data_IF_220133348955
#
_entry.id   IF_220133348955
#
_cell.length_a   1.000
_cell.length_b   1.000
_cell.length_c   1.000
_cell.angle_alpha   90.00
_cell.angle_beta   90.00
_cell.angle_gamma   90.00
#
_symmetry.space_group_name_H-M   'P 1'
#
loop_
_entity.id
_entity.type
_entity.pdbx_description
1 polymer ?
#
# COMPACT_ATOMS: atom_id res chain seq x y z
N UNK A 1 -0.99 79.31 -15.30
CA UNK A 1 -0.36 78.16 -13.62
C UNK A 1 -0.99 76.63 -14.00
N UNK A 2 -0.44 75.83 -14.17
CA UNK A 2 -0.72 74.56 -14.64
C UNK A 2 -0.54 73.78 -13.21
N UNK A 3 -2.08 72.95 -13.20
CA UNK A 3 -2.72 72.48 -11.93
C UNK A 3 -1.80 70.92 -12.07
N UNK A 4 -1.04 70.53 -11.09
CA UNK A 4 -0.40 68.99 -10.88
C UNK A 4 -1.32 68.16 -10.55
N UNK A 5 -1.73 66.81 -11.24
CA UNK A 5 -2.09 65.74 -11.27
C UNK A 5 -1.91 64.60 -9.99
N UNK A 6 -2.07 64.24 -9.10
CA UNK A 6 -1.65 63.20 -8.12
C UNK A 6 -1.73 61.92 -8.90
N UNK A 7 -0.34 61.29 -8.92
CA UNK A 7 0.57 59.92 -8.98
C UNK A 7 -0.21 58.94 -8.54
N UNK A 8 -1.37 57.82 -8.72
CA UNK A 8 -1.79 57.00 -8.17
C UNK A 8 -0.68 55.87 -7.86
N UNK A 9 -0.38 55.91 -7.16
CA UNK A 9 1.16 54.26 -6.63
C UNK A 9 -0.42 53.20 -6.45
N UNK A 10 -0.13 52.15 -8.07
CA UNK A 10 -1.09 51.19 -7.64
C UNK A 10 -0.10 49.89 -6.92
N UNK A 11 -0.12 49.67 -5.45
CA UNK A 11 0.47 48.90 -5.26
C UNK A 11 -0.23 47.44 -5.29
N UNK A 12 0.70 46.72 -6.56
CA UNK A 12 -0.53 45.22 -6.68
C UNK A 12 0.37 44.16 -5.86
N UNK A 13 -0.33 44.11 -4.61
CA UNK A 13 0.08 42.60 -3.40
C UNK A 13 -0.74 41.89 -4.53
N UNK A 14 0.34 41.02 -5.03
CA UNK A 14 0.41 39.85 -5.39
C UNK A 14 0.15 38.75 -4.88
N UNK A 15 -1.17 38.63 -4.04
CA UNK A 15 -1.53 37.02 -2.88
C UNK A 15 -1.37 36.31 -3.82
N UNK A 16 0.46 35.36 -3.32
CA UNK A 16 0.29 34.27 -3.81
C UNK A 16 -0.47 33.25 -3.41
N UNK A 17 -1.40 32.23 -4.18
CA UNK A 17 -2.42 31.48 -3.48
C UNK A 17 -1.03 30.65 -2.95
N UNK A 18 -1.97 29.75 -2.06
CA UNK A 18 -1.29 28.62 -1.28
C UNK A 18 -1.00 27.72 -2.41
N UNK A 19 0.22 27.23 -2.74
CA UNK A 19 0.47 25.97 -3.95
C UNK A 19 -0.25 24.61 -3.23
N UNK A 20 -1.39 24.40 -3.61
CA UNK A 20 -1.96 23.37 -3.04
C UNK A 20 -0.92 21.66 -4.09
N UNK A 21 0.36 21.76 -3.25
CA UNK A 21 0.57 20.63 -3.80
C UNK A 21 -0.38 19.00 -3.28
N UNK A 22 0.11 18.27 -3.89
CA UNK A 22 -0.83 16.92 -3.27
C UNK A 22 0.06 16.05 -2.31
N UNK A 23 -0.52 15.92 -1.43
CA UNK A 23 0.55 14.91 -0.53
C UNK A 23 0.90 14.34 -0.84
N UNK A 24 2.92 14.11 -0.83
CA UNK A 24 3.31 12.82 -1.51
C UNK A 24 2.91 12.30 -1.05
N UNK A 25 2.64 10.77 -2.16
CA UNK A 25 2.17 9.73 -1.67
C UNK A 25 3.36 9.01 -1.47
N UNK A 26 3.64 8.58 -0.34
CA UNK A 26 4.66 7.54 0.13
C UNK A 26 4.41 6.37 -0.72
N UNK A 27 4.28 6.32 -1.67
CA UNK A 27 4.09 4.62 -2.46
C UNK A 27 5.29 5.04 -3.49
N UNK A 28 6.37 4.17 -3.04
CA UNK A 28 7.24 3.91 -4.05
C UNK A 28 6.70 2.75 -5.31
N UNK A 29 6.47 3.52 -6.57
CA UNK A 29 5.90 2.52 -7.45
C UNK A 29 7.11 1.97 -7.80
N UNK A 30 6.95 0.60 -8.29
CA UNK A 30 7.98 0.07 -8.79
C UNK A 30 7.62 0.16 -10.26
N UNK A 31 8.47 0.28 -11.33
CA UNK A 31 8.61 0.32 -12.55
C UNK A 31 7.56 -0.51 -13.86
N UNK A 32 6.54 -1.35 -13.12
CA UNK A 32 5.19 -1.70 -13.53
C UNK A 32 4.86 -1.06 -13.26
N UNK A 33 4.52 0.23 -14.01
CA UNK A 33 3.12 1.28 -13.54
C UNK A 33 2.13 0.94 -14.75
N UNK A 34 2.54 0.22 -15.60
CA UNK A 34 0.72 -0.45 -16.20
C UNK A 34 0.57 -1.41 -15.59
N UNK A 35 -0.18 -0.45 -14.65
CA UNK A 35 -1.43 -1.08 -13.42
C UNK A 35 -2.34 -1.67 -14.65
N UNK A 36 -3.05 -3.09 -14.68
CA UNK A 36 -3.94 -3.82 -16.08
C UNK A 36 -4.79 -2.58 -15.38
N UNK A 37 -5.85 -2.42 -16.71
CA UNK A 37 -7.16 -1.28 -16.04
C UNK A 37 -8.14 -2.70 -16.19
N UNK A 38 -8.18 -3.97 -16.00
CA UNK A 38 -8.84 -4.98 -15.61
C UNK A 38 -8.91 -5.28 -14.04
N UNK A 39 -9.68 -5.91 -13.28
CA UNK A 39 -9.84 -5.96 -12.15
C UNK A 39 -9.67 -7.44 -11.51
N UNK A 40 -8.56 -6.94 -10.47
CA UNK A 40 -7.93 -8.21 -10.13
C UNK A 40 -8.61 -9.29 -8.99
N UNK A 41 -8.35 -10.65 -9.80
CA UNK A 41 -9.32 -11.55 -8.65
C UNK A 41 -8.82 -11.54 -7.54
N UNK A 42 -7.45 -11.63 -7.11
CA UNK A 42 -7.06 -11.83 -5.98
C UNK A 42 -6.10 -10.96 -5.76
N UNK A 43 -6.48 -10.57 -4.30
CA UNK A 43 -5.23 -9.45 -3.98
C UNK A 43 -4.03 -10.17 -2.98
N UNK A 44 -2.90 -10.10 -2.36
CA UNK A 44 -1.44 -10.89 -2.25
C UNK A 44 -1.43 -9.65 -0.57
N UNK A 45 -1.82 -9.18 0.12
CA UNK A 45 -1.08 -8.55 1.13
C UNK A 45 -0.29 -9.26 2.20
N UNK A 46 1.08 -8.79 2.18
CA UNK A 46 2.28 -9.33 3.19
C UNK A 46 2.74 -7.79 4.26
N UNK A 47 2.57 -8.22 5.33
CA UNK A 47 3.09 -7.23 6.45
C UNK A 47 4.48 -7.32 6.56
N UNK A 48 5.66 -7.13 6.08
CA UNK A 48 7.19 -7.16 6.60
C UNK A 48 7.82 -8.65 6.55
N UNK A 49 6.80 -9.67 5.60
CA UNK A 49 7.30 -10.95 5.09
C UNK A 49 7.26 -11.24 4.66
N UNK A 50 8.52 -11.98 4.01
CA UNK A 50 8.47 -12.67 2.64
C UNK A 50 6.82 -13.42 1.96
N UNK A 51 6.80 -13.42 0.44
CA UNK A 51 5.66 -14.15 -0.32
C UNK A 51 5.63 -16.04 0.08
N UNK A 52 5.44 -16.50 1.03
CA UNK A 52 5.89 -17.98 0.41
C UNK A 52 5.34 -18.99 -0.56
N UNK A 53 5.65 -20.08 -1.56
CA UNK A 53 5.30 -20.67 -2.52
C UNK A 53 3.83 -21.21 -2.15
N UNK A 54 3.31 -21.44 -0.62
CA UNK A 54 2.28 -21.82 -0.33
C UNK A 54 1.29 -20.78 -1.25
N UNK A 55 1.25 -19.48 -0.81
CA UNK A 55 0.43 -18.20 -1.10
C UNK A 55 0.52 -18.05 -2.31
N UNK A 56 1.56 -18.29 -3.03
CA UNK A 56 1.89 -18.04 -4.69
C UNK A 56 0.22 -19.69 -5.51
N UNK A 57 0.49 -20.87 -4.54
CA UNK A 57 0.04 -21.57 -5.64
C UNK A 57 -1.59 -21.24 -4.97
N UNK A 58 -1.90 -21.12 -3.71
CA UNK A 58 -3.35 -20.19 -3.54
C UNK A 58 -3.91 -19.36 -4.70
N UNK A 59 -2.87 -18.44 -4.66
CA UNK A 59 -3.43 -17.02 -5.27
C UNK A 59 -3.56 -17.68 -6.97
N UNK A 60 -2.76 -18.44 -7.65
CA UNK A 60 -3.08 -19.20 -8.85
C UNK A 60 -4.41 -20.00 -8.85
N UNK A 61 -4.57 -20.23 -8.07
CA UNK A 61 -5.71 -21.44 -8.04
C UNK A 61 -7.18 -20.46 -7.56
N UNK A 62 -6.88 -19.01 -6.91
CA UNK A 62 -8.43 -18.63 -6.75
C UNK A 62 -8.21 -17.61 -7.86
N UNK A 63 -7.24 -17.41 -8.36
CA UNK A 63 -7.43 -16.16 -9.77
C UNK A 63 -8.38 -16.56 -11.08
N UNK A 64 -8.22 -18.50 -10.83
CA UNK A 64 -9.03 -18.48 -12.40
C UNK A 64 -8.54 -17.79 -13.81
N UNK A 65 -7.09 -17.21 -13.70
CA UNK A 65 -6.82 -16.77 -14.90
C UNK A 65 -7.12 -15.28 -14.97
N UNK A 66 -7.62 -15.01 -13.94
CA UNK A 66 -7.44 -13.49 -13.70
C UNK A 66 -6.37 -12.84 -13.20
N UNK A 67 -5.78 -11.81 -13.36
CA UNK A 67 -4.31 -10.82 -12.85
C UNK A 67 -4.77 -10.94 -11.40
N UNK A 68 -3.58 -11.04 -10.39
CA UNK A 68 -3.12 -10.60 -9.17
C UNK A 68 -2.59 -9.65 -9.05
N UNK A 69 -3.15 -8.70 -7.91
CA UNK A 69 -2.49 -7.75 -7.16
C UNK A 69 -1.91 -7.98 -5.85
N UNK A 70 -0.47 -7.71 -5.66
CA UNK A 70 0.68 -7.89 -4.48
C UNK A 70 0.31 -6.28 -3.88
N UNK A 71 -0.10 -6.44 -2.49
CA UNK A 71 1.00 -4.86 -1.48
C UNK A 71 1.38 -5.51 -0.54
N UNK A 72 3.13 -5.31 -0.89
CA UNK A 72 4.05 -5.37 0.44
C UNK A 72 3.82 -4.45 1.53
N UNK A 73 3.60 -3.82 2.60
CA UNK A 73 3.72 -2.83 3.43
C UNK A 73 4.73 -3.29 4.30
N UNK A 74 5.89 -2.34 4.46
CA UNK A 74 7.14 -1.82 5.21
C UNK A 74 6.21 -1.28 6.39
N UNK A 75 6.86 -2.16 7.55
CA UNK A 75 6.49 -1.64 9.30
C UNK A 75 6.76 0.05 9.31
N UNK A 76 6.30 0.56 9.92
CA UNK A 76 6.51 1.42 10.42
C UNK A 76 6.61 1.61 12.17
N UNK A 77 7.69 0.93 12.56
CA UNK A 77 7.41 0.78 14.08
C UNK A 77 7.39 2.49 14.65
N UNK A 78 6.13 2.70 15.47
CA UNK A 78 5.99 3.53 15.98
C UNK A 78 6.33 4.20 17.66
N UNK A 79 6.46 4.96 18.19
CA UNK A 79 6.29 5.31 19.56
C UNK A 79 4.93 5.61 20.05
N UNK A 80 4.99 5.67 21.16
CA UNK A 80 3.75 5.55 21.37
C UNK A 80 3.04 6.94 21.38
N UNK A 81 3.67 7.56 21.15
CA UNK A 81 3.24 9.03 21.69
C UNK A 81 3.10 9.65 20.64
N UNK A 82 2.67 9.40 19.54
CA UNK A 82 1.87 9.50 18.08
C UNK A 82 3.03 10.78 17.10
N UNK A 83 4.05 11.07 18.03
CA UNK A 83 5.26 11.89 16.93
C UNK A 83 6.07 10.96 15.89
N UNK A 84 5.90 11.18 14.41
CA UNK A 84 6.74 10.46 13.87
C UNK A 84 8.55 10.49 14.04
N UNK A 85 8.99 9.99 14.65
CA UNK A 85 10.39 9.97 14.73
C UNK A 85 10.94 9.42 13.61
N UNK A 86 12.04 10.26 13.12
CA UNK A 86 12.56 10.26 11.61
C UNK A 86 13.38 8.65 11.71
N UNK A 87 13.51 8.16 12.88
CA UNK A 87 14.26 6.70 13.21
C UNK A 87 13.30 5.18 13.19
N UNK A 88 12.01 5.98 13.04
CA UNK A 88 10.99 5.00 12.65
C UNK A 88 10.23 4.57 11.52
N UNK A 89 10.53 5.73 10.65
CA UNK A 89 10.51 5.50 9.05
C UNK A 89 11.58 4.36 8.69
N UNK A 90 10.32 3.68 8.07
CA UNK A 90 11.05 2.18 6.91
C UNK A 90 13.04 2.93 6.18
N UNK A 91 13.97 2.26 6.59
CA UNK A 91 14.75 2.16 6.29
C UNK A 91 14.86 1.80 4.40
N UNK A 92 15.70 2.67 3.79
CA UNK A 92 15.76 2.22 2.64
C UNK A 92 16.01 0.69 2.04
N UNK A 93 16.61 0.33 3.07
CA UNK A 93 17.22 -1.15 2.51
C UNK A 93 15.53 -1.96 3.06
N UNK A 94 14.97 -1.99 3.75
CA UNK A 94 13.75 -2.50 4.58
C UNK A 94 12.88 -2.22 3.13
N UNK A 95 12.46 -0.96 2.36
CA UNK A 95 11.94 -1.10 1.57
C UNK A 95 12.41 -1.37 0.22
N UNK A 96 13.31 -1.57 0.04
CA UNK A 96 14.48 -2.69 -1.21
C UNK A 96 13.77 -3.73 -1.05
N UNK A 97 14.32 -4.23 0.34
CA UNK A 97 14.09 -5.98 0.62
C UNK A 97 12.28 -5.99 0.74
N UNK A 98 11.50 -5.06 0.80
CA UNK A 98 10.01 -5.64 0.30
C UNK A 98 9.48 -5.70 -1.06
N UNK A 99 10.40 -4.69 -1.76
CA UNK A 99 10.38 -4.98 -3.56
C UNK A 99 10.86 -5.67 -4.02
N UNK A 100 11.85 -6.22 -3.58
CA UNK A 100 12.80 -7.78 -3.83
C UNK A 100 11.78 -8.91 -3.73
N UNK A 101 10.90 -8.82 -2.57
CA UNK A 101 9.51 -9.71 -2.37
C UNK A 101 8.86 -9.71 -3.32
N UNK A 102 8.30 -8.77 -3.49
CA UNK A 102 6.89 -7.91 -4.64
C UNK A 102 8.13 -8.83 -5.93
N UNK A 103 8.87 -8.48 -6.24
CA UNK A 103 9.33 -8.61 -7.55
C UNK A 103 9.20 -10.26 -7.87
N UNK A 104 9.54 -11.31 -6.49
CA UNK A 104 10.15 -12.32 -7.11
C UNK A 104 8.79 -13.26 -6.46
N UNK A 105 7.27 -12.42 -6.03
CA UNK A 105 6.49 -13.04 -6.04
C UNK A 105 5.81 -12.98 -7.43
N UNK A 106 5.67 -11.80 -8.07
CA UNK A 106 5.53 -11.84 -9.44
C UNK A 106 5.72 -12.46 -10.37
N UNK A 107 7.62 -12.74 -10.35
CA UNK A 107 8.34 -13.44 -11.02
C UNK A 107 7.50 -15.07 -11.42
N UNK A 108 6.99 -15.17 -10.06
CA UNK A 108 6.83 -16.75 -9.63
C UNK A 108 4.93 -16.98 -10.32
N UNK A 109 4.12 -15.71 -10.20
CA UNK A 109 2.86 -15.61 -10.68
C UNK A 109 2.93 -15.91 -12.37
N UNK A 110 3.90 -15.14 -12.76
CA UNK A 110 4.13 -15.22 -14.58
C UNK A 110 4.67 -16.18 -14.98
N UNK A 111 5.54 -16.61 -13.97
CA UNK A 111 5.69 -18.54 -14.31
C UNK A 111 4.84 -19.62 -14.33
N UNK A 112 3.93 -19.00 -13.50
CA UNK A 112 2.40 -19.71 -13.69
C UNK A 112 1.25 -19.54 -14.62
N UNK A 113 1.18 -18.42 -15.38
CA UNK A 113 0.84 -18.00 -16.15
C UNK A 113 -0.31 -17.20 -16.16
N UNK A 114 -0.13 -16.31 -14.97
CA UNK A 114 -0.82 -15.09 -13.99
C UNK A 114 -0.60 -14.10 -14.39
N UNK A 115 -0.89 -12.98 -14.77
CA UNK A 115 -0.49 -12.21 -14.86
C UNK A 115 -0.86 -11.09 -13.14
N UNK A 116 0.18 -10.67 -13.24
CA UNK A 116 0.58 -9.91 -11.73
C UNK A 116 1.32 -8.90 -11.94
N UNK A 117 0.70 -7.81 -10.57
CA UNK A 117 1.33 -6.50 -10.64
C UNK A 117 1.56 -6.07 -8.99
N UNK A 118 2.68 -5.51 -8.88
CA UNK A 118 2.66 -5.05 -7.35
C UNK A 118 3.15 -3.72 -6.97
N UNK A 119 3.40 -3.28 -5.72
CA UNK A 119 3.50 -1.98 -5.11
C UNK A 119 4.25 -2.15 -3.45
N UNK A 120 4.49 -1.43 -3.41
CA UNK A 120 5.17 -1.43 -1.81
C UNK A 120 4.77 -0.35 -1.36
N UNK A 121 3.95 -0.07 0.11
CA UNK A 121 3.73 0.81 0.69
C UNK A 121 4.36 0.64 2.22
N UNK A 122 4.51 2.01 2.83
CA UNK A 122 5.06 2.30 4.17
C UNK A 122 3.42 2.53 4.98
N UNK A 123 3.19 2.14 5.80
CA UNK A 123 2.03 2.82 6.64
C UNK A 123 1.99 1.73 7.99
N UNK A 124 1.10 2.72 9.34
CA UNK A 124 1.08 2.25 10.74
C UNK A 124 -0.46 1.54 10.01
N UNK A 125 -1.40 2.05 9.29
CA UNK A 125 -2.90 1.47 9.03
C UNK A 125 -2.41 0.32 7.89
N UNK A 126 -1.99 -0.44 8.52
CA UNK A 126 -2.21 -2.13 7.54
C UNK A 126 -3.94 -2.30 7.29
N UNK A 127 -4.60 -2.66 7.82
CA UNK A 127 -5.59 -3.39 7.00
C UNK A 127 -6.96 -2.05 6.63
N UNK A 128 -6.51 -1.18 7.05
CA UNK A 128 -6.78 0.43 6.04
C UNK A 128 -6.60 0.65 4.46
N UNK A 129 -5.34 0.70 4.41
CA UNK A 129 -4.52 0.13 3.15
C UNK A 129 -4.86 -0.99 2.58
N UNK A 130 -5.16 -2.63 2.50
CA UNK A 130 -4.69 -3.21 2.31
C UNK A 130 -6.52 -3.40 1.51
N UNK A 131 -7.25 -3.23 2.96
CA UNK A 131 -8.82 -2.81 2.37
C UNK A 131 -9.20 -1.69 0.97
N UNK A 132 -7.91 -0.64 1.24
CA UNK A 132 -8.10 0.20 0.05
C UNK A 132 -8.10 -0.10 -1.33
N UNK A 133 -6.88 -0.99 -1.40
CA UNK A 133 -6.41 -1.80 -2.55
C UNK A 133 -7.28 -2.56 -2.88
N UNK A 134 -8.01 -3.51 -2.52
CA UNK A 134 -8.75 -4.66 -2.41
C UNK A 134 -9.93 -4.02 -3.46
N UNK A 135 -10.58 -2.81 -2.60
CA UNK A 135 -11.97 -1.85 -3.24
C UNK A 135 -11.45 -1.10 -4.70
N UNK A 136 -10.64 -0.32 -4.45
CA UNK A 136 -9.77 -0.15 -5.68
C UNK A 136 -10.19 -0.87 -7.01
N UNK A 137 -9.38 -2.10 -6.50
CA UNK A 137 -8.72 -3.77 -7.98
C UNK A 137 -9.97 -4.60 -7.71
N UNK A 138 -10.98 -4.66 -6.54
CA UNK A 138 -12.39 -5.01 -6.92
C UNK A 138 -12.50 -6.46 -6.81
N UNK A 139 -11.30 -6.83 -5.80
CA UNK A 139 -10.53 -7.90 -5.87
C UNK A 139 -11.87 -8.72 -5.22
N UNK A 140 -11.94 -10.09 -5.13
CA UNK A 140 -12.85 -11.18 -4.71
C UNK A 140 -12.38 -11.77 -3.37
N UNK A 141 -11.12 -12.28 -3.74
CA UNK A 141 -10.30 -12.77 -2.73
C UNK A 141 -9.08 -11.93 -2.25
N UNK A 142 -8.80 -12.20 -0.53
CA UNK A 142 -7.21 -11.81 -0.18
C UNK A 142 -6.45 -12.33 0.81
N UNK A 143 -5.61 -12.81 0.20
CA UNK A 143 -4.42 -13.11 1.34
C UNK A 143 -3.91 -12.61 1.96
N UNK A 144 -3.80 -12.46 3.38
CA UNK A 144 -3.20 -11.63 3.96
C UNK A 144 -1.82 -12.91 4.89
N UNK A 145 -0.57 -12.08 4.59
CA UNK A 145 0.51 -12.98 4.88
C UNK A 145 1.07 -11.79 6.06
N UNK A 146 1.52 -12.53 7.11
CA UNK A 146 1.54 -12.16 8.52
C UNK A 146 2.79 -12.91 8.82
N UNK A 147 3.74 -12.54 9.36
CA UNK A 147 5.25 -13.39 10.20
C UNK A 147 4.69 -14.20 11.49
N UNK A 148 4.44 -15.14 11.34
CA UNK A 148 4.73 -15.33 13.30
C UNK A 148 5.47 -14.66 14.08
N UNK A 149 4.16 -14.64 14.78
CA UNK A 149 4.37 -13.48 15.87
C UNK A 149 4.20 -14.19 17.46
N UNK A 150 4.86 -13.72 18.84
CA UNK A 150 4.43 -14.54 19.84
C UNK A 150 3.53 -14.54 20.46
N UNK A 151 2.33 -14.68 21.06
CA UNK A 151 1.23 -14.70 21.40
C UNK A 151 1.06 -13.00 22.02
N UNK A 152 1.85 -12.87 22.81
CA UNK A 152 1.78 -11.29 23.88
C UNK A 152 1.49 -10.02 22.50
N UNK A 153 2.26 -10.16 21.32
CA UNK A 153 2.61 -9.55 20.17
C UNK A 153 1.06 -9.23 18.85
N UNK A 154 0.97 -10.61 18.97
CA UNK A 154 -0.84 -10.83 18.52
C UNK A 154 -1.70 -10.30 19.25
N UNK A 155 -1.75 -9.95 20.59
CA UNK A 155 -2.77 -9.61 21.47
C UNK A 155 -2.40 -7.99 21.42
N UNK A 156 -1.31 -7.40 21.28
CA UNK A 156 -0.84 -5.89 20.89
C UNK A 156 -1.21 -5.10 19.77
N UNK A 157 -0.79 -6.44 18.49
CA UNK A 157 -0.82 -5.81 17.18
C UNK A 157 -2.40 -6.25 16.51
N UNK A 158 -3.40 -6.98 17.30
CA UNK A 158 -4.25 -7.53 16.57
C UNK A 158 -4.00 -8.33 15.01
N UNK A 159 -4.94 -8.93 15.09
CA UNK A 159 -5.40 -9.92 13.71
C UNK A 159 -5.82 -8.96 12.54
N UNK A 160 -4.65 -8.68 11.37
CA UNK A 160 -4.75 -7.84 10.92
C UNK A 160 -5.46 -8.47 10.00
N UNK A 161 -5.77 -9.67 9.49
CA UNK A 161 -6.85 -10.49 8.64
C UNK A 161 -8.18 -9.91 9.63
N UNK A 162 -8.46 -9.85 10.46
CA UNK A 162 -10.05 -9.45 10.82
C UNK A 162 -10.15 -8.58 10.70
N UNK A 163 -9.07 -7.90 10.77
CA UNK A 163 -9.47 -6.22 10.83
C UNK A 163 -9.67 -5.68 8.92
N UNK A 164 -8.98 -6.52 8.28
CA UNK A 164 -9.70 -6.19 7.06
C UNK A 164 -10.53 -6.56 6.58
N UNK A 165 -10.63 -7.95 7.29
CA UNK A 165 -12.39 -8.66 6.78
C UNK A 165 -13.38 -7.36 7.15
N UNK A 166 -13.46 -6.93 8.66
CA UNK A 166 -14.07 -5.90 9.15
C UNK A 166 -14.10 -4.98 8.38
N UNK A 167 -13.05 -4.41 7.66
CA UNK A 167 -13.36 -3.00 6.25
C UNK A 167 -13.95 -3.47 5.43
N UNK A 168 -13.50 -4.90 4.41
CA UNK A 168 -13.84 -4.58 2.94
C UNK A 168 -15.34 -5.16 3.02
N UNK A 169 -15.83 -5.90 3.99
CA UNK A 169 -17.63 -6.24 4.31
C UNK A 169 -17.03 -7.72 3.71
N UNK A 170 -18.33 -8.14 3.29
CA UNK A 170 -18.99 -10.03 3.59
C UNK A 170 -18.68 -10.13 1.92
N UNK A 171 -18.60 -9.29 0.96
CA UNK A 171 -18.34 -9.89 -0.45
C UNK A 171 -17.05 -10.52 -1.03
N UNK A 172 -16.28 -9.88 -0.11
CA UNK A 172 -14.62 -10.51 -0.47
C UNK A 172 -14.37 -11.19 0.67
N UNK A 173 -13.51 -12.59 0.26
CA UNK A 173 -13.15 -13.79 0.78
C UNK A 173 -11.71 -13.04 1.40
N UNK A 174 -11.32 -13.03 2.84
CA UNK A 174 -9.96 -13.09 3.13
C UNK A 174 -9.36 -13.98 3.76
N UNK A 175 -8.10 -14.53 3.88
CA UNK A 175 -7.67 -15.32 4.35
C UNK A 175 -6.40 -14.91 5.03
N UNK A 176 -6.25 -15.35 6.54
CA UNK A 176 -5.33 -14.95 6.58
C UNK A 176 -4.42 -16.40 6.87
N UNK A 177 -2.91 -15.75 6.69
CA UNK A 177 -1.62 -16.94 6.40
C UNK A 177 -0.34 -16.73 7.33
N UNK A 178 -0.34 -17.18 8.32
CA UNK A 178 0.76 -17.50 9.14
C UNK A 178 2.26 -18.19 8.78
N UNK A 179 3.59 -17.09 8.97
CA UNK A 179 4.52 -17.40 7.77
C UNK A 179 5.78 -17.35 9.01
#
# INVERSE_FOLDING_TARGET
>A
MPAEAPVSTRLGSKVEAPSSRPPRTLFKRAKWDKQPTQSSAVLIATVGSAIPPTVIRRAVQLSEGRPVAIVAIARIYGSSFGLPSPGLMPTRKEMDEQLAYVKKAIARLERAGVEAWGQVASTRRYAKAIAQVARVRGVSHVLVVTPEAPRWRRVMEGDTARDVRRRIGKQVVVEGITV
#
